data_IF_691229221072
#
_entry.id   IF_691229221072
#
_cell.length_a   1.000
_cell.length_b   1.000
_cell.length_c   1.000
_cell.angle_alpha   90.00
_cell.angle_beta   90.00
_cell.angle_gamma   90.00
#
_symmetry.space_group_name_H-M   'P 1'
#
loop_
_entity.id
_entity.type
_entity.pdbx_description
1 polymer ?
#
# COMPACT_ATOMS: atom_id res chain seq x y z
N UNK A 1 -37.36 11.56 57.41
CA UNK A 1 -37.92 11.10 56.17
C UNK A 1 -36.13 10.73 55.01
N UNK A 2 -35.84 9.67 55.20
CA UNK A 2 -34.89 9.37 55.17
C UNK A 2 -34.46 8.27 53.78
N UNK A 3 -34.22 9.43 52.54
CA UNK A 3 -34.19 8.33 50.80
C UNK A 3 -32.82 7.76 50.52
N UNK A 4 -32.88 6.53 50.43
CA UNK A 4 -31.79 5.86 50.46
C UNK A 4 -31.17 5.89 48.83
N UNK A 5 -30.02 5.99 49.13
CA UNK A 5 -28.69 6.51 47.90
C UNK A 5 -29.25 5.30 46.98
N UNK A 6 -28.92 5.19 45.75
CA UNK A 6 -29.06 4.51 44.28
C UNK A 6 -27.74 4.07 43.72
N UNK A 7 -27.21 3.13 43.95
CA UNK A 7 -25.90 2.93 43.77
C UNK A 7 -25.56 2.46 42.09
N UNK A 8 -24.98 2.97 41.30
CA UNK A 8 -25.32 2.30 39.73
C UNK A 8 -24.55 0.92 39.69
N UNK A 9 -25.19 0.47 38.61
CA UNK A 9 -25.03 -1.09 38.27
C UNK A 9 -23.24 -1.50 37.99
N UNK A 10 -22.62 -2.46 37.77
CA UNK A 10 -21.65 -2.43 37.38
C UNK A 10 -21.74 -2.84 35.41
N UNK A 11 -20.50 -2.25 35.08
CA UNK A 11 -21.12 -2.43 33.04
C UNK A 11 -20.46 -3.68 33.29
N UNK A 12 -21.11 -4.48 32.61
CA UNK A 12 -21.11 -6.17 31.91
C UNK A 12 -20.31 -5.89 31.15
N UNK A 13 -18.52 -6.26 31.44
CA UNK A 13 -18.09 -6.73 30.37
C UNK A 13 -18.15 -7.96 29.48
N UNK A 14 -17.98 -7.79 28.77
CA UNK A 14 -18.93 -9.09 27.14
C UNK A 14 -17.60 -9.77 26.71
N UNK A 15 -17.56 -10.31 27.74
CA UNK A 15 -15.95 -11.83 27.38
C UNK A 15 -16.90 -12.27 26.01
N UNK A 16 -15.53 -11.67 24.99
CA UNK A 16 -15.58 -12.11 23.51
C UNK A 16 -15.23 -13.63 23.59
N UNK A 17 -15.92 -14.53 23.49
CA UNK A 17 -15.15 -15.93 22.75
C UNK A 17 -14.71 -16.01 21.83
N UNK A 18 -13.68 -16.24 21.96
CA UNK A 18 -12.27 -16.85 20.96
C UNK A 18 -12.54 -18.16 20.48
N UNK A 19 -13.21 -18.72 19.12
CA UNK A 19 -12.80 -19.51 19.14
C UNK A 19 -11.95 -19.98 18.02
N UNK A 20 -11.44 -20.70 18.85
CA UNK A 20 -9.19 -21.00 18.05
C UNK A 20 -9.71 -22.19 16.36
N UNK A 21 -9.67 -21.48 15.54
CA UNK A 21 -9.95 -22.67 14.44
C UNK A 21 -8.14 -22.78 14.11
N UNK A 22 -7.67 -23.76 14.16
CA UNK A 22 -6.22 -24.41 13.97
C UNK A 22 -6.37 -24.59 12.36
N UNK A 23 -6.23 -23.73 11.71
CA UNK A 23 -6.01 -24.20 10.22
C UNK A 23 -4.89 -24.40 9.29
N UNK A 24 -3.62 -25.11 9.24
CA UNK A 24 -2.78 -24.93 8.72
C UNK A 24 -3.03 -24.50 7.12
N UNK A 25 -1.93 -24.01 7.25
CA UNK A 25 -2.11 -22.92 5.89
C UNK A 25 0.01 -23.56 5.00
N UNK A 26 -0.18 -24.00 4.03
CA UNK A 26 1.02 -23.92 3.71
C UNK A 26 1.72 -23.02 3.86
N UNK A 27 2.99 -23.06 4.71
CA UNK A 27 3.92 -22.20 4.25
C UNK A 27 4.84 -21.25 3.21
N UNK A 28 4.64 -20.24 2.64
CA UNK A 28 5.43 -19.59 1.84
C UNK A 28 7.13 -19.56 2.36
N UNK A 29 7.45 -20.58 2.46
CA UNK A 29 8.92 -20.17 3.04
C UNK A 29 9.88 -19.84 2.88
N UNK A 30 9.86 -18.19 3.04
CA UNK A 30 11.19 -17.47 3.18
C UNK A 30 12.50 -17.99 3.55
N UNK A 31 13.39 -18.28 2.98
CA UNK A 31 14.67 -18.82 3.86
C UNK A 31 15.55 -18.17 5.03
N UNK A 32 14.63 -18.61 5.88
CA UNK A 32 15.28 -17.97 7.17
C UNK A 32 15.60 -19.53 8.10
N UNK A 33 16.29 -20.16 7.49
CA UNK A 33 17.44 -21.29 8.03
C UNK A 33 17.98 -20.84 9.23
N UNK A 34 17.52 -21.44 10.33
CA UNK A 34 18.18 -21.36 11.52
C UNK A 34 17.57 -20.11 12.09
N UNK A 35 16.50 -19.63 12.07
CA UNK A 35 15.87 -18.42 12.89
C UNK A 35 15.36 -19.11 13.83
N UNK A 36 14.61 -17.53 15.16
CA UNK A 36 13.85 -18.67 16.08
C UNK A 36 12.53 -17.88 15.43
N UNK A 37 11.06 -19.15 15.41
CA UNK A 37 10.10 -17.96 15.17
C UNK A 37 9.51 -17.91 16.23
N UNK A 38 8.30 -17.03 15.93
CA UNK A 38 6.71 -16.53 16.85
C UNK A 38 5.78 -16.59 16.29
N UNK A 39 4.59 -17.35 16.03
CA UNK A 39 3.26 -17.65 15.32
C UNK A 39 2.26 -16.35 15.98
N UNK A 40 1.45 -15.47 15.41
CA UNK A 40 0.02 -14.86 15.65
C UNK A 40 -0.73 -15.14 14.91
N UNK A 41 -1.63 -15.54 15.20
CA UNK A 41 -2.93 -15.96 14.23
C UNK A 41 -4.16 -14.84 14.65
N UNK A 42 -4.94 -14.71 14.33
CA UNK A 42 -6.29 -13.92 14.89
C UNK A 42 -7.80 -13.21 14.36
N UNK A 43 -8.70 -13.45 14.41
CA UNK A 43 -9.53 -12.92 13.30
C UNK A 43 -10.43 -11.78 14.10
N UNK A 44 -10.66 -11.00 13.74
CA UNK A 44 -11.28 -9.68 14.37
C UNK A 44 -12.94 -9.40 13.64
N UNK A 45 -13.98 -9.48 14.14
CA UNK A 45 -15.32 -8.95 13.53
C UNK A 45 -15.44 -7.57 13.15
N UNK A 46 -15.60 -7.58 11.90
CA UNK A 46 -15.21 -6.25 11.50
C UNK A 46 -16.11 -5.45 9.95
N UNK A 47 -16.46 -4.29 10.17
CA UNK A 47 -17.78 -3.92 9.20
C UNK A 47 -16.82 -4.00 7.75
N UNK A 48 -17.94 -4.31 6.52
CA UNK A 48 -17.35 -4.48 5.45
C UNK A 48 -16.74 -3.38 4.42
N UNK A 49 -16.83 -1.76 5.33
CA UNK A 49 -15.93 -0.72 4.88
C UNK A 49 -15.30 -0.32 6.08
N UNK A 50 -15.08 -1.00 7.11
CA UNK A 50 -13.76 -0.60 8.03
C UNK A 50 -12.32 -0.36 7.60
N UNK A 51 -12.08 0.56 8.42
CA UNK A 51 -10.71 1.49 8.45
C UNK A 51 -9.47 0.57 8.91
N UNK A 52 -8.43 -0.21 7.95
CA UNK A 52 -6.91 -0.71 8.42
C UNK A 52 -5.97 -0.15 8.22
N UNK A 53 -5.23 0.19 9.11
CA UNK A 53 -4.10 1.03 9.39
C UNK A 53 -3.00 -0.06 9.51
N UNK A 54 -1.92 -0.30 9.25
CA UNK A 54 -0.54 -0.93 9.59
C UNK A 54 0.42 -0.58 8.78
N UNK A 55 1.60 -0.46 10.51
CA UNK A 55 2.52 -0.05 10.22
C UNK A 55 4.13 -1.30 10.82
N UNK A 56 4.84 -1.12 9.77
CA UNK A 56 5.88 -2.16 9.64
C UNK A 56 7.55 -1.51 9.78
N UNK A 57 8.06 -1.85 10.55
CA UNK A 57 9.49 -1.62 9.99
C UNK A 57 10.19 -2.51 9.58
N UNK A 58 10.40 -3.74 9.75
CA UNK A 58 10.85 -4.60 9.10
C UNK A 58 10.30 -6.45 8.74
N UNK A 59 10.10 -6.53 7.44
CA UNK A 59 9.28 -7.55 6.99
C UNK A 59 8.46 -7.26 5.90
N UNK A 60 8.10 -8.39 5.23
CA UNK A 60 6.93 -8.43 3.97
C UNK A 60 5.72 -8.04 5.22
N UNK A 61 4.59 -7.73 3.87
CA UNK A 61 2.95 -7.87 4.31
C UNK A 61 2.43 -7.55 3.07
N UNK A 62 1.60 -8.91 3.34
CA UNK A 62 0.62 -9.21 2.17
C UNK A 62 -0.66 -8.94 2.57
N UNK A 63 -1.68 -8.36 1.66
CA UNK A 63 -2.84 -7.82 1.69
C UNK A 63 -3.85 -8.89 0.58
N UNK A 64 -4.80 -9.03 1.14
CA UNK A 64 -5.73 -9.82 0.12
C UNK A 64 -7.07 -9.80 0.51
N UNK A 65 -7.90 -10.40 0.09
CA UNK A 65 -9.38 -10.13 0.07
C UNK A 65 -9.94 -11.23 0.50
N UNK A 66 -11.52 -11.03 1.11
CA UNK A 66 -12.32 -11.94 1.40
C UNK A 66 -14.00 -11.44 1.45
N UNK A 67 -14.96 -12.54 1.01
CA UNK A 67 -16.34 -12.08 0.96
C UNK A 67 -17.08 -12.41 2.73
N UNK A 68 -15.97 -11.96 3.72
CA UNK A 68 -16.30 -12.16 5.61
C UNK A 68 -16.30 -10.64 5.58
N UNK A 69 -17.44 -10.53 6.93
CA UNK A 69 -17.34 -9.45 7.80
C UNK A 69 -16.17 -9.54 9.01
N UNK A 70 -14.87 -9.84 8.46
CA UNK A 70 -13.88 -9.97 9.71
C UNK A 70 -12.71 -9.52 8.66
N UNK A 71 -11.20 -9.31 9.59
CA UNK A 71 -10.07 -9.17 9.41
C UNK A 71 -9.15 -10.32 9.90
N UNK A 72 -8.97 -10.87 9.00
CA UNK A 72 -7.95 -12.25 9.57
C UNK A 72 -6.48 -11.40 9.63
N UNK A 73 -5.42 -11.99 10.65
CA UNK A 73 -4.33 -11.11 11.12
C UNK A 73 -3.47 -12.14 11.33
N UNK A 74 -2.49 -12.68 10.16
CA UNK A 74 -1.78 -13.83 10.90
C UNK A 74 -0.12 -13.10 10.67
N UNK A 75 0.51 -13.24 11.71
CA UNK A 75 1.74 -12.20 11.67
C UNK A 75 2.98 -13.27 12.44
N UNK A 76 4.02 -13.42 11.62
CA UNK A 76 5.38 -14.40 11.83
C UNK A 76 6.25 -13.37 12.15
N UNK A 77 7.33 -13.40 13.49
CA UNK A 77 8.32 -12.96 13.49
C UNK A 77 9.33 -13.55 13.30
N UNK A 78 10.77 -13.33 13.09
CA UNK A 78 11.92 -14.29 12.68
C UNK A 78 13.19 -13.46 13.68
N UNK A 79 13.99 -14.19 14.11
CA UNK A 79 15.05 -13.26 14.72
C UNK A 79 15.86 -14.51 15.36
N UNK A 80 17.73 -14.08 15.46
CA UNK A 80 18.29 -15.07 15.56
C UNK A 80 18.72 -15.41 16.85
N UNK A 81 18.04 -14.68 17.69
CA UNK A 81 17.82 -14.81 18.89
C UNK A 81 16.50 -14.65 19.66
N UNK A 82 15.88 -15.06 20.99
CA UNK A 82 15.25 -15.27 21.65
C UNK A 82 14.94 -13.70 22.49
N UNK A 83 15.78 -12.81 22.43
CA UNK A 83 16.10 -12.05 23.45
C UNK A 83 15.28 -10.58 21.99
N UNK A 84 16.31 -10.84 20.60
CA UNK A 84 15.61 -10.11 19.25
C UNK A 84 14.13 -10.55 19.31
N UNK A 85 13.34 -11.46 19.57
CA UNK A 85 12.29 -12.16 18.95
C UNK A 85 11.51 -11.27 19.84
N UNK A 86 11.54 -11.02 21.19
CA UNK A 86 10.87 -10.57 22.54
C UNK A 86 10.86 -9.09 22.46
N UNK A 87 11.97 -8.37 21.85
CA UNK A 87 11.86 -7.20 21.51
C UNK A 87 11.00 -6.99 20.71
N UNK A 88 10.24 -7.63 19.16
CA UNK A 88 9.37 -6.75 18.35
C UNK A 88 8.14 -7.18 18.79
N UNK A 89 7.65 -5.98 19.31
CA UNK A 89 6.24 -6.16 19.77
C UNK A 89 5.38 -5.66 18.74
N UNK A 90 4.15 -6.86 18.28
CA UNK A 90 2.83 -6.38 18.03
C UNK A 90 1.80 -5.85 18.57
N UNK A 91 1.94 -4.50 18.39
CA UNK A 91 0.49 -4.00 18.83
C UNK A 91 -0.82 -3.95 18.05
N UNK A 92 -2.00 -4.43 18.66
CA UNK A 92 -2.96 -4.58 17.95
C UNK A 92 -4.27 -4.00 18.90
N UNK A 93 -4.85 -2.36 18.32
CA UNK A 93 -6.18 -1.63 18.31
C UNK A 93 -6.92 -2.48 17.66
N UNK A 94 -8.22 -2.96 17.93
CA UNK A 94 -9.52 -3.05 16.93
C UNK A 94 -10.80 -2.89 17.89
N UNK A 95 -11.44 -1.99 16.94
CA UNK A 95 -12.90 -1.76 17.29
C UNK A 95 -13.62 -2.91 16.09
N UNK A 96 -14.72 -2.07 15.99
CA UNK A 96 -15.83 -3.09 14.77
C UNK A 96 -15.60 -2.45 13.63
N UNK A 97 -14.81 -1.06 13.42
CA UNK A 97 -15.17 -0.24 12.19
C UNK A 97 -13.40 -0.12 11.71
N UNK A 98 -12.29 -0.32 12.97
CA UNK A 98 -11.46 0.36 13.06
C UNK A 98 -10.32 -0.60 13.67
N UNK A 99 -9.27 -0.71 12.86
CA UNK A 99 -8.14 -2.17 13.30
C UNK A 99 -7.35 -1.49 13.01
N UNK A 100 -5.72 -0.90 13.98
CA UNK A 100 -4.68 -0.35 13.95
C UNK A 100 -3.26 -1.58 14.28
N UNK A 101 -2.43 -1.95 13.48
CA UNK A 101 -1.39 -2.72 13.63
C UNK A 101 -0.07 -2.13 13.84
N UNK A 102 0.27 -2.51 14.67
CA UNK A 102 1.71 -1.60 14.44
C UNK A 102 2.84 -2.50 15.14
N UNK A 103 3.77 -2.64 14.28
CA UNK A 103 4.77 -3.37 15.20
C UNK A 103 6.26 -2.21 15.58
N UNK A 104 6.58 -2.35 17.22
CA UNK A 104 7.17 -1.57 18.15
C UNK A 104 8.41 -2.34 18.12
N UNK A 105 9.60 -1.61 18.28
CA UNK A 105 10.83 -2.13 18.85
C UNK A 105 11.55 -0.72 19.99
N UNK A 106 11.95 -1.72 21.21
CA UNK A 106 12.65 -0.99 21.95
C UNK A 106 13.18 0.58 21.20
N UNK A 107 13.45 2.02 22.11
CA UNK A 107 14.46 2.84 21.66
C UNK A 107 15.50 2.00 21.80
N UNK A 108 16.28 1.71 21.24
CA UNK A 108 17.92 1.99 22.04
C UNK A 108 18.52 3.61 21.83
N UNK A 109 18.77 3.67 22.88
CA UNK A 109 19.83 4.98 22.94
C UNK A 109 20.79 4.94 21.83
N UNK A 110 21.23 5.50 20.92
CA UNK A 110 21.30 6.20 19.43
C UNK A 110 22.95 6.19 19.68
N UNK A 111 23.40 5.32 20.82
CA UNK A 111 25.26 5.16 20.66
C UNK A 111 25.09 3.75 19.59
N UNK A 112 25.89 4.91 18.57
CA UNK A 112 26.62 4.31 17.49
C UNK A 112 27.84 2.85 17.64
N UNK A 113 27.18 1.85 17.98
CA UNK A 113 27.82 0.74 18.46
C UNK A 113 28.62 -0.15 17.25
N UNK A 114 29.64 0.37 16.36
CA UNK A 114 30.16 0.07 14.91
C UNK A 114 30.19 -1.34 15.35
N UNK A 115 29.96 -2.44 15.82
CA UNK A 115 30.58 -3.69 15.70
C UNK A 115 29.37 -4.98 16.22
N UNK A 116 27.97 -4.24 16.32
CA UNK A 116 27.23 -5.39 16.99
C UNK A 116 25.98 -5.24 15.62
N UNK A 117 26.16 -6.66 15.14
CA UNK A 117 25.36 -6.65 13.78
C UNK A 117 24.12 -6.96 14.44
N UNK A 118 23.17 -6.04 14.63
CA UNK A 118 22.02 -5.85 15.44
C UNK A 118 20.85 -5.25 14.65
N UNK A 119 20.53 -6.49 14.19
CA UNK A 119 19.41 -6.80 13.20
C UNK A 119 18.46 -7.12 13.81
N UNK A 120 17.01 -6.36 13.48
CA UNK A 120 16.22 -6.14 14.74
C UNK A 120 14.97 -7.77 14.13
N UNK A 121 14.34 -8.30 14.93
CA UNK A 121 13.51 -8.95 14.34
C UNK A 121 12.76 -8.55 13.47
N UNK A 122 12.40 -9.76 12.42
CA UNK A 122 11.89 -9.26 11.20
C UNK A 122 10.44 -10.02 11.53
N UNK A 123 9.22 -9.25 10.92
CA UNK A 123 7.66 -9.40 10.94
C UNK A 123 6.89 -9.31 9.60
N UNK A 124 7.25 -10.93 9.60
CA UNK A 124 5.78 -10.89 8.32
C UNK A 124 4.02 -10.55 8.46
N UNK A 125 3.93 -9.75 7.50
CA UNK A 125 2.11 -9.68 7.97
C UNK A 125 1.33 -10.68 6.83
N UNK A 126 0.18 -11.26 7.33
CA UNK A 126 -0.75 -11.67 5.94
C UNK A 126 -2.27 -11.28 7.01
N UNK A 127 -2.77 -10.65 6.10
CA UNK A 127 -4.08 -9.43 6.18
C UNK A 127 -4.85 -10.45 5.20
N UNK A 128 -6.00 -10.69 5.72
CA UNK A 128 -7.65 -11.28 4.81
C UNK A 128 -8.08 -10.16 5.40
N UNK A 129 -8.68 -9.15 4.56
CA UNK A 129 -9.35 -7.94 4.73
C UNK A 129 -11.12 -8.04 3.82
N UNK A 130 -12.29 -7.25 4.38
CA UNK A 130 -13.63 -7.21 3.56
C UNK A 130 -13.23 -6.40 2.11
N UNK A 131 -13.88 -7.15 1.32
CA UNK A 131 -13.43 -6.55 -0.07
C UNK A 131 -13.37 -4.75 -0.26
N UNK A 132 -14.35 -4.19 1.00
CA UNK A 132 -14.66 -3.13 0.85
C UNK A 132 -13.84 -2.02 1.62
N UNK A 133 -13.19 -2.71 2.73
CA UNK A 133 -11.78 -2.13 3.90
C UNK A 133 -11.45 -0.93 3.04
N UNK A 134 -11.18 0.19 3.68
CA UNK A 134 -10.26 0.74 3.85
C UNK A 134 -9.22 0.73 4.40
N UNK A 135 -8.15 1.33 3.35
CA UNK A 135 -6.63 0.64 4.03
C UNK A 135 -6.18 2.17 4.05
N UNK A 136 -6.36 2.84 5.13
CA UNK A 136 -6.06 4.09 5.48
C UNK A 136 -4.40 4.82 5.47
N UNK A 137 -4.19 3.72 6.45
CA UNK A 137 -2.28 4.08 6.46
C UNK A 137 -1.43 2.61 6.34
N UNK A 138 -1.34 2.51 4.86
CA UNK A 138 -0.53 1.49 5.15
C UNK A 138 1.48 1.25 5.00
N UNK A 139 1.91 1.29 6.06
CA UNK A 139 3.38 2.30 6.00
C UNK A 139 4.31 0.98 6.57
N UNK A 140 5.13 0.50 5.15
CA UNK A 140 6.54 -0.18 6.07
C UNK A 140 7.81 0.73 5.23
N UNK A 141 8.77 0.50 6.31
CA UNK A 141 10.14 0.80 6.31
C UNK A 141 11.02 -0.15 5.27
N UNK A 142 11.31 -1.49 5.75
CA UNK A 142 11.43 -2.18 4.98
C UNK A 142 10.99 -3.43 4.51
N UNK A 143 10.64 -3.82 3.74
CA UNK A 143 9.92 -4.90 3.05
C UNK A 143 9.38 -5.02 1.64
N UNK A 144 8.99 -6.07 1.46
CA UNK A 144 7.66 -5.62 0.49
C UNK A 144 5.95 -5.73 0.72
N UNK A 145 5.32 -4.94 -0.08
CA UNK A 145 4.41 -4.79 0.18
C UNK A 145 3.49 -5.05 -0.63
N UNK A 146 2.52 -6.29 -0.53
CA UNK A 146 1.71 -6.47 -1.68
C UNK A 146 0.00 -6.71 -1.28
N UNK A 147 -0.38 -5.61 -2.12
CA UNK A 147 -1.91 -5.33 -1.88
C UNK A 147 -3.08 -6.22 -3.06
N UNK A 148 -3.66 -6.83 -3.01
CA UNK A 148 -4.36 -7.56 -4.06
C UNK A 148 -5.96 -7.34 -3.63
N UNK A 149 -7.05 -7.24 -4.67
CA UNK A 149 -8.28 -6.98 -4.89
C UNK A 149 -9.51 -5.92 -3.93
N UNK A 150 -8.77 -5.12 -3.13
CA UNK A 150 -9.42 -4.46 -2.47
C UNK A 150 -10.44 -3.50 -3.13
N UNK A 151 -11.50 -3.19 -2.69
CA UNK A 151 -12.16 -2.50 -3.21
C UNK A 151 -12.82 -0.74 -2.54
N UNK A 152 -12.41 -0.51 -1.34
CA UNK A 152 -12.09 0.29 -0.65
C UNK A 152 -10.98 1.25 -1.18
N UNK A 153 -10.76 2.64 -0.22
CA UNK A 153 -9.67 3.50 -0.62
C UNK A 153 -8.56 2.73 0.12
N UNK A 154 -7.19 2.91 -0.60
CA UNK A 154 -6.35 2.66 -0.42
C UNK A 154 -4.43 3.74 -0.64
N UNK A 155 -4.32 3.80 0.73
CA UNK A 155 -3.53 4.59 0.84
C UNK A 155 -2.11 4.07 1.28
N UNK A 156 -0.99 3.78 0.49
CA UNK A 156 0.07 2.50 0.90
C UNK A 156 1.77 3.08 0.42
N UNK A 157 2.59 3.31 1.60
CA UNK A 157 3.91 3.65 1.38
C UNK A 157 4.44 2.69 2.03
N UNK A 158 5.68 2.71 1.04
CA UNK A 158 7.11 1.96 1.25
C UNK A 158 8.29 2.89 0.86
N UNK A 159 9.18 2.68 2.54
CA UNK A 159 10.58 3.74 2.07
C UNK A 159 11.52 2.50 1.36
N UNK A 160 12.21 1.17 1.97
CA UNK A 160 12.54 0.69 1.02
C UNK A 160 12.12 -0.76 1.02
N UNK A 161 11.89 -1.07 -0.74
CA UNK A 161 11.25 -2.57 -0.98
C UNK A 161 10.44 -1.90 -2.19
N UNK A 162 9.86 -3.56 -2.44
CA UNK A 162 8.78 -3.42 -3.28
C UNK A 162 7.52 -3.38 -3.06
N UNK A 163 6.71 -2.42 -3.62
CA UNK A 163 5.23 -2.15 -3.75
C UNK A 163 4.59 -2.32 -4.65
N UNK A 164 3.68 -3.77 -4.27
CA UNK A 164 2.60 -4.70 -5.06
C UNK A 164 1.64 -4.13 -5.25
N UNK A 165 0.44 -3.63 -6.43
CA UNK A 165 -1.01 -3.49 -6.65
C UNK A 165 -1.65 -4.24 -7.33
N UNK A 166 -2.60 -5.29 -7.06
CA UNK A 166 -3.33 -5.70 -7.96
C UNK A 166 -4.99 -5.80 -7.99
N UNK A 167 -5.54 -5.02 -9.09
CA UNK A 167 -7.02 -5.18 -9.17
C UNK A 167 -7.50 -4.13 -7.98
N UNK A 168 -7.22 -3.23 -7.86
CA UNK A 168 -7.53 -2.50 -6.55
C UNK A 168 -9.01 -1.64 -7.57
N UNK A 169 -10.27 -1.42 -6.45
CA UNK A 169 -10.91 -0.65 -7.74
C UNK A 169 -11.59 0.67 -6.73
N UNK A 170 -11.04 0.90 -5.62
CA UNK A 170 -11.49 2.57 -4.90
C UNK A 170 -9.94 3.40 -5.11
N UNK A 171 -10.56 4.51 -4.78
CA UNK A 171 -9.13 5.51 -5.14
C UNK A 171 -7.92 4.84 -4.29
N UNK A 172 -6.91 5.11 -5.48
CA UNK A 172 -5.49 4.34 -5.11
C UNK A 172 -4.63 5.50 -4.80
N UNK A 173 -3.85 5.69 -3.74
CA UNK A 173 -2.58 6.23 -3.86
C UNK A 173 -1.60 5.53 -2.89
N UNK A 174 -0.30 5.05 -3.81
CA UNK A 174 0.64 4.11 -3.61
C UNK A 174 2.02 5.69 -3.47
N UNK A 175 2.76 4.72 -3.12
CA UNK A 175 4.06 5.96 -2.96
C UNK A 175 5.78 4.70 -2.29
N UNK A 176 6.83 5.24 -2.72
CA UNK A 176 7.94 4.36 -2.64
C UNK A 176 9.18 5.35 -2.47
N UNK A 177 9.98 5.60 -1.42
CA UNK A 177 11.02 5.98 -1.65
C UNK A 177 12.19 5.39 -2.81
N UNK A 178 12.30 3.93 -2.02
CA UNK A 178 13.69 3.33 -2.64
C UNK A 178 12.99 2.24 -3.28
N UNK A 179 12.87 1.79 -4.51
CA UNK A 179 12.30 0.61 -4.83
C UNK A 179 11.49 1.18 -6.09
N UNK A 180 10.50 -0.17 -6.45
CA UNK A 180 10.11 -0.77 -7.55
C UNK A 180 8.69 -0.81 -6.88
N UNK A 181 7.76 0.18 -8.06
CA UNK A 181 6.12 0.31 -7.81
C UNK A 181 5.82 -0.37 -8.68
N UNK A 182 4.97 -1.20 -8.81
CA UNK A 182 4.22 -1.86 -9.65
C UNK A 182 2.51 -2.11 -9.76
N UNK A 183 1.70 -1.65 -10.67
CA UNK A 183 0.37 -1.65 -10.04
C UNK A 183 -0.25 -1.97 -11.69
N UNK A 184 -1.11 -3.62 -11.18
CA UNK A 184 -1.87 -4.05 -12.76
C UNK A 184 -3.32 -3.90 -12.48
N UNK A 185 -4.27 -3.31 -13.29
CA UNK A 185 -5.41 -3.46 -12.93
C UNK A 185 -6.31 -4.24 -14.53
N UNK A 186 -6.95 -5.35 -13.95
CA UNK A 186 -8.14 -6.14 -15.26
C UNK A 186 -9.06 -5.02 -15.46
N UNK A 187 -9.52 -4.11 -14.81
CA UNK A 187 -10.07 -3.31 -14.85
C UNK A 187 -9.67 -1.88 -14.05
N UNK A 188 -9.98 -0.51 -14.80
CA UNK A 188 -9.90 0.66 -14.07
C UNK A 188 -11.04 0.90 -12.87
N UNK A 189 -10.03 1.38 -11.71
CA UNK A 189 -10.74 1.71 -10.58
C UNK A 189 -11.54 2.72 -11.06
N UNK A 190 -13.02 2.65 -10.13
CA UNK A 190 -13.99 4.01 -10.00
C UNK A 190 -13.47 4.96 -10.01
N UNK A 191 -12.38 5.12 -9.53
CA UNK A 191 -11.82 6.91 -9.20
C UNK A 191 -10.26 6.65 -9.33
N UNK A 192 -9.63 8.22 -9.11
CA UNK A 192 -8.58 8.28 -9.27
C UNK A 192 -7.24 7.11 -8.66
N UNK A 193 -6.32 7.18 -9.57
CA UNK A 193 -4.91 6.65 -9.17
C UNK A 193 -4.26 7.37 -9.32
N UNK A 194 -3.30 7.13 -8.26
CA UNK A 194 -1.93 8.08 -7.54
C UNK A 194 -0.93 7.08 -7.71
N UNK A 195 0.31 7.66 -8.22
CA UNK A 195 1.36 6.50 -8.00
C UNK A 195 3.20 7.43 -7.88
N UNK A 196 3.59 7.40 -6.76
CA UNK A 196 4.84 8.20 -7.15
C UNK A 196 6.11 7.09 -6.51
N UNK A 197 6.77 7.57 -6.75
CA UNK A 197 8.26 7.04 -6.56
C UNK A 197 9.13 8.11 -6.71
N UNK A 198 10.55 8.39 -5.71
CA UNK A 198 11.68 9.09 -5.40
C UNK A 198 12.85 8.61 -6.11
N UNK A 199 13.29 7.46 -5.85
CA UNK A 199 14.49 6.53 -6.80
C UNK A 199 14.01 5.26 -6.32
N UNK A 200 13.92 4.88 -8.27
CA UNK A 200 13.32 3.39 -8.50
C UNK A 200 12.36 3.87 -9.70
N UNK A 201 11.35 2.37 -10.45
CA UNK A 201 10.89 2.40 -11.47
C UNK A 201 9.14 2.57 -10.95
N UNK A 202 8.47 2.82 -11.92
CA UNK A 202 6.96 2.89 -11.32
C UNK A 202 6.27 2.20 -12.78
N UNK A 203 6.14 1.18 -13.03
CA UNK A 203 5.47 0.53 -13.91
C UNK A 203 3.59 0.08 -13.55
N UNK A 204 2.99 1.11 -14.48
CA UNK A 204 1.69 0.76 -14.49
C UNK A 204 0.61 -0.10 -15.73
N UNK A 205 0.04 -1.39 -15.55
CA UNK A 205 -0.43 -2.30 -16.60
C UNK A 205 -1.99 -2.09 -16.04
N UNK A 206 -2.64 -1.40 -17.70
CA UNK A 206 -4.31 -1.01 -17.78
C UNK A 206 -4.58 -2.11 -18.88
N UNK A 207 -5.89 -2.30 -18.84
CA UNK A 207 -6.55 -3.12 -19.81
C UNK A 207 -6.45 -2.23 -21.17
N UNK A 208 -6.27 -3.15 -22.04
CA UNK A 208 -6.08 -2.25 -23.61
C UNK A 208 -6.66 -1.40 -24.12
N UNK A 209 -8.43 -1.41 -23.48
CA UNK A 209 -9.78 -0.63 -24.14
C UNK A 209 -9.72 0.52 -23.12
N UNK A 210 -9.13 0.77 -22.17
CA UNK A 210 -8.91 1.93 -20.88
C UNK A 210 -9.59 3.16 -21.29
N UNK A 211 -10.44 3.62 -20.75
CA UNK A 211 -10.87 5.42 -20.58
C UNK A 211 -10.11 5.88 -19.54
N UNK A 212 -9.32 6.71 -19.79
CA UNK A 212 -8.51 7.98 -18.56
C UNK A 212 -7.54 8.56 -19.08
N UNK A 213 -7.64 9.88 -17.96
CA UNK A 213 -6.47 11.28 -19.00
C UNK A 213 -5.17 10.66 -17.60
N UNK A 214 -4.21 10.20 -18.30
CA UNK A 214 -2.80 9.96 -17.91
C UNK A 214 -2.15 10.98 -18.11
N UNK A 215 -1.53 11.55 -16.88
CA UNK A 215 -0.36 12.46 -16.41
C UNK A 215 0.76 11.92 -15.81
N UNK A 216 2.08 11.92 -16.31
CA UNK A 216 3.01 11.31 -15.92
C UNK A 216 4.57 12.28 -16.27
N UNK A 217 5.31 12.11 -15.39
CA UNK A 217 5.88 13.16 -14.83
C UNK A 217 7.50 12.93 -13.99
N UNK A 218 8.52 13.02 -14.92
CA UNK A 218 10.08 12.35 -13.75
C UNK A 218 10.68 13.42 -14.08
N UNK A 219 11.87 13.53 -13.44
CA UNK A 219 12.58 14.48 -13.08
C UNK A 219 13.96 14.07 -14.27
N UNK A 220 14.28 12.77 -13.21
CA UNK A 220 15.51 12.02 -14.30
C UNK A 220 15.26 10.52 -14.47
N UNK A 221 15.09 10.25 -15.88
CA UNK A 221 14.76 9.06 -16.42
C UNK A 221 14.21 9.20 -17.47
N UNK A 222 13.04 8.38 -18.08
CA UNK A 222 12.63 8.34 -19.14
C UNK A 222 10.98 7.68 -18.19
N UNK A 223 10.11 8.09 -19.39
CA UNK A 223 8.71 7.72 -19.81
C UNK A 223 8.64 6.97 -21.06
N UNK A 224 8.09 5.67 -20.95
CA UNK A 224 7.73 5.09 -22.07
C UNK A 224 6.33 4.01 -21.78
N UNK A 225 5.72 4.05 -22.62
CA UNK A 225 3.96 4.03 -22.71
C UNK A 225 3.66 3.23 -24.03
N UNK A 226 3.08 2.06 -24.02
CA UNK A 226 2.44 1.43 -24.89
C UNK A 226 0.99 1.84 -25.97
N UNK A 227 0.69 2.84 -25.58
CA UNK A 227 -0.42 3.79 -26.43
C UNK A 227 0.04 4.56 -26.95
N UNK A 228 0.71 4.46 -27.06
CA UNK A 228 1.38 5.85 -28.35
C UNK A 228 0.96 7.24 -27.99
N UNK A 229 1.02 7.44 -26.54
CA UNK A 229 1.32 9.06 -25.95
C UNK A 229 2.50 9.75 -26.63
N UNK A 230 2.99 10.91 -26.58
CA UNK A 230 3.89 11.66 -26.93
C UNK A 230 4.73 11.85 -25.69
N UNK A 231 5.56 12.03 -25.58
CA UNK A 231 6.84 12.03 -23.88
C UNK A 231 7.46 13.22 -24.57
N UNK A 232 6.84 14.64 -23.95
CA UNK A 232 7.44 15.51 -23.83
C UNK A 232 9.31 15.80 -23.55
N UNK A 233 9.99 16.52 -23.74
CA UNK A 233 11.27 16.56 -22.86
C UNK A 233 11.11 17.95 -22.76
N UNK A 234 11.25 17.61 -21.02
CA UNK A 234 11.14 19.63 -20.62
C UNK A 234 12.66 20.55 -20.93
N UNK A 235 12.73 21.56 -20.91
CA UNK A 235 13.47 22.47 -21.53
C UNK A 235 14.88 22.16 -20.99
N UNK A 236 14.89 21.89 -19.38
CA UNK A 236 15.87 21.90 -18.54
C UNK A 236 16.11 20.65 -18.35
N UNK A 237 15.11 19.90 -17.65
CA UNK A 237 15.25 18.71 -16.47
C UNK A 237 14.20 17.79 -17.00
N UNK A 238 14.25 16.46 -17.45
CA UNK A 238 12.92 16.04 -17.39
C UNK A 238 12.14 15.41 -18.22
N UNK A 239 10.60 14.41 -17.88
CA UNK A 239 10.06 14.19 -19.09
C UNK A 239 8.90 14.03 -18.65
N UNK A 240 7.92 14.98 -19.34
CA UNK A 240 6.36 14.69 -19.22
C UNK A 240 5.36 14.06 -20.44
N UNK A 241 4.33 13.40 -19.80
CA UNK A 241 3.32 12.88 -20.66
C UNK A 241 2.29 13.38 -20.09
N UNK A 242 1.01 13.93 -21.01
CA UNK A 242 -0.58 14.54 -20.59
C UNK A 242 -0.83 13.82 -21.82
N UNK A 243 -1.89 12.66 -21.82
CA UNK A 243 -2.72 12.63 -22.95
C UNK A 243 -4.11 11.88 -22.06
N UNK A 244 -5.08 11.81 -23.46
CA UNK A 244 -6.38 11.12 -23.26
C UNK A 244 -6.41 9.90 -24.12
N UNK A 245 -7.07 8.78 -22.93
CA UNK A 245 -7.20 7.36 -23.40
C UNK A 245 -8.71 7.32 -23.88
N UNK A 246 -9.51 6.53 -24.92
CA UNK A 246 -10.92 6.24 -25.02
C UNK A 246 -11.75 7.46 -25.05
N UNK A 247 -11.06 8.33 -24.90
CA UNK A 247 -12.35 9.71 -24.87
C UNK A 247 -12.05 10.38 -23.06
N UNK A 248 -11.10 10.04 -22.49
CA UNK A 248 -10.74 10.46 -21.56
C UNK A 248 -11.61 9.39 -20.24
N UNK A 249 -11.30 9.91 -19.21
CA UNK A 249 -12.37 8.96 -17.65
C UNK A 249 -12.02 9.76 -16.67
N UNK A 250 -10.96 8.46 -16.42
CA UNK A 250 -10.59 8.05 -14.92
C UNK A 250 -9.12 9.33 -14.80
N UNK A 251 -8.82 9.74 -13.62
CA UNK A 251 -7.66 10.19 -13.81
C UNK A 251 -6.53 9.85 -13.31
N UNK A 252 -5.22 9.36 -14.14
CA UNK A 252 -4.04 9.03 -13.73
C UNK A 252 -3.18 9.60 -13.89
N UNK A 253 -2.30 9.70 -12.58
CA UNK A 253 -1.21 10.16 -12.37
C UNK A 253 0.06 9.74 -11.61
N UNK A 254 0.84 9.90 -11.91
CA UNK A 254 2.50 9.02 -12.16
C UNK A 254 3.48 9.90 -12.35
N UNK A 255 3.99 9.71 -11.04
CA UNK A 255 5.30 10.85 -10.72
C UNK A 255 6.66 9.76 -9.73
N UNK A 256 7.87 10.84 -10.84
CA UNK A 256 8.71 10.13 -10.02
C UNK A 256 10.20 10.87 -10.07
N UNK A 257 11.01 11.06 -9.37
CA UNK A 257 12.15 11.78 -9.42
C UNK A 257 13.23 11.27 -9.43
N UNK A 258 13.50 10.09 -9.40
CA UNK A 258 14.71 9.07 -10.12
C UNK A 258 14.63 7.66 -10.79
N UNK A 259 14.19 7.64 -11.90
CA UNK A 259 13.77 6.42 -12.51
C UNK A 259 13.28 6.69 -13.89
N UNK A 260 12.52 5.59 -13.89
CA UNK A 260 11.51 4.95 -14.84
C UNK A 260 9.85 5.20 -15.11
N UNK A 261 9.51 5.16 -15.69
CA UNK A 261 7.96 5.42 -15.71
C UNK A 261 7.69 4.57 -17.17
N UNK A 262 6.97 3.80 -16.91
CA UNK A 262 6.04 2.52 -18.12
C UNK A 262 4.76 2.16 -17.69
N UNK A 263 4.21 2.56 -19.07
CA UNK A 263 2.61 2.26 -18.70
C UNK A 263 2.39 1.55 -19.56
N UNK A 264 2.00 0.15 -19.14
CA UNK A 264 1.75 -1.04 -20.49
C UNK A 264 0.32 -1.41 -20.49
N UNK A 265 -0.10 -1.79 -21.79
CA UNK A 265 -1.32 -2.10 -22.12
C UNK A 265 -1.71 -3.75 -21.53
N UNK A 266 -2.80 -4.11 -21.06
CA UNK A 266 -2.34 -5.70 -20.43
C UNK A 266 -2.33 -6.74 -21.63
N UNK A 267 -1.81 -6.91 -22.27
CA UNK A 267 -2.78 -7.44 -23.74
C UNK A 267 -3.71 -8.70 -23.60
N UNK A 268 -4.17 -8.42 -23.40
CA UNK A 268 -5.40 -8.73 -23.26
C UNK A 268 -6.57 -9.48 -24.33
N UNK A 269 -5.97 -9.00 -25.46
CA UNK A 269 -6.61 -8.96 -26.47
C UNK A 269 -7.64 -8.22 -26.74
N UNK A 270 -8.04 -6.95 -26.26
CA UNK A 270 -8.68 -5.97 -26.50
C UNK A 270 -8.31 -5.01 -27.47
N UNK A 271 -9.12 -4.61 -27.91
CA UNK A 271 -8.47 -3.28 -28.99
C UNK A 271 -8.08 -2.14 -27.93
N UNK A 272 -6.49 -1.54 -28.67
CA UNK A 272 -6.15 -0.61 -28.43
C UNK A 272 -6.89 0.40 -27.84
N UNK A 273 -7.03 1.44 -26.72
CA UNK A 273 -7.50 2.68 -27.12
C UNK A 273 -6.97 4.04 -27.73
N UNK A 274 -7.89 4.35 -28.51
CA UNK A 274 -7.26 5.58 -29.40
C UNK A 274 -6.88 6.78 -28.40
N UNK A 275 -5.45 6.98 -28.60
CA UNK A 275 -5.09 7.84 -27.70
C UNK A 275 -4.86 9.08 -28.36
N UNK A 276 -4.61 10.54 -27.49
CA UNK A 276 -4.76 11.43 -27.79
C UNK A 276 -4.32 12.46 -27.20
N UNK A 277 -2.79 13.04 -27.63
CA UNK A 277 -2.20 14.07 -26.69
C UNK A 277 -2.90 15.41 -26.17
N UNK A 278 -2.75 15.79 -24.98
CA UNK A 278 -3.21 16.90 -24.16
C UNK A 278 -2.19 18.05 -24.28
N UNK A 279 -1.19 18.30 -25.13
CA UNK A 279 -0.04 19.11 -25.17
C UNK A 279 0.29 19.86 -23.34
N UNK A 280 0.96 20.72 -23.43
CA UNK A 280 1.67 21.07 -22.01
C UNK A 280 0.68 21.86 -21.58
N UNK A 281 0.02 21.99 -20.14
CA UNK A 281 -0.16 23.47 -20.10
C UNK A 281 0.58 24.13 -20.15
N UNK A 282 0.37 25.33 -20.62
CA UNK A 282 0.89 26.32 -21.06
C UNK A 282 1.05 27.01 -19.32
N UNK A 283 2.31 27.15 -18.85
CA UNK A 283 2.25 27.89 -17.42
C UNK A 283 2.27 29.35 -17.66
N UNK A 284 1.74 29.75 -16.64
CA UNK A 284 0.83 31.56 -16.68
C UNK A 284 1.63 31.84 -17.14
N UNK A 285 1.88 32.42 -18.67
CA UNK A 285 2.56 33.47 -19.00
C UNK A 285 1.98 34.96 -18.44
N UNK A 286 2.25 35.33 -17.37
CA UNK A 286 2.05 36.42 -17.03
C UNK A 286 2.61 37.77 -17.91
N UNK A 287 1.83 37.95 -18.84
CA UNK A 287 1.89 39.54 -19.32
C UNK A 287 2.02 40.43 -18.92
N UNK A 288 2.90 40.80 -18.07
CA UNK A 288 3.51 42.01 -17.26
C UNK A 288 4.16 42.83 -18.47
N UNK A 289 3.59 43.03 -20.02
CA UNK A 289 4.61 44.15 -20.69
C UNK A 289 3.22 45.06 -21.34
N UNK A 290 2.60 46.09 -20.34
CA UNK A 290 1.94 47.58 -20.50
C UNK A 290 2.33 48.36 -19.38
N UNK A 291 3.13 48.56 -19.57
CA UNK A 291 3.85 50.51 -19.31
C UNK A 291 4.87 50.97 -19.51
#
# INVERSE_FOLDING_TARGET
MNRPRQFPAPARIALSTCALFILALAAHASDHRGALTEEFHQTYAFTPDGRVELENINGAVHISTWDQNEVKVDAVKFADSKERLDQAHVDIDSDKDHLSIRTKYPDHDLTFNWGSHNNPATVEYTLTVPRGARLDEIKLINGSLDVTGVSGEVHASCINGRLEAHNLAGRTELSTINGHLDAKFDQLPGSSLELKSVNGSVALTIPSDSKAEIEASTVSGGIENDFGLHVNRRSFVGHDLRGELGGGGMHIRLENVNGRIEVHHASDGRTLSPAKDLGQRDGDDDDDSKI
#
